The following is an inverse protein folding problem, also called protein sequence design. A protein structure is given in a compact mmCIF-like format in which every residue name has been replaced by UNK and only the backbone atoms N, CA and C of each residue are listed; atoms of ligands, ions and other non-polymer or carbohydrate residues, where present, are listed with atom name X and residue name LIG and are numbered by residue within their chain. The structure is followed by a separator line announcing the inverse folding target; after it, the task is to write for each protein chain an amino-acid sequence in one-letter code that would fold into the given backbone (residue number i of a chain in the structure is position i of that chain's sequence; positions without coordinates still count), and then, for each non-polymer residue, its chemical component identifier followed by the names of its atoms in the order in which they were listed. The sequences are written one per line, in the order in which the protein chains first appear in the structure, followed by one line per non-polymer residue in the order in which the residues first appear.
data_IF_702114337890
#
_entry.id   IF_702114337890
#
_cell.length_a   1.000
_cell.length_b   1.000
_cell.length_c   1.000
_cell.angle_alpha   90.00
_cell.angle_beta   90.00
_cell.angle_gamma   90.00
#
_symmetry.space_group_name_H-M   'P 1'
#
loop_
_entity.id
_entity.type
_entity.pdbx_description
1 polymer ?
#
# COMPACT_ATOMS: atom_id res chain seq x y z
N UNK A 1 6.86 -57.80 22.12
CA UNK A 1 8.33 -58.45 22.14
C UNK A 1 9.74 -58.19 21.02
N UNK A 2 10.49 -57.78 21.22
CA UNK A 2 12.03 -57.39 20.89
C UNK A 2 12.54 -58.24 20.09
N UNK A 3 12.66 -57.86 18.65
CA UNK A 3 14.16 -58.78 17.67
C UNK A 3 15.01 -58.05 17.13
N UNK A 4 16.17 -58.45 18.23
CA UNK A 4 17.14 -57.53 17.40
C UNK A 4 17.76 -58.06 16.29
N UNK A 5 18.62 -57.28 15.36
CA UNK A 5 19.47 -57.93 14.12
C UNK A 5 20.77 -57.51 14.60
N UNK A 6 22.20 -57.92 14.91
CA UNK A 6 23.04 -57.24 14.73
C UNK A 6 23.98 -58.40 13.64
N UNK A 7 24.36 -57.50 12.46
CA UNK A 7 25.24 -58.03 11.71
C UNK A 7 26.51 -56.91 10.80
N UNK A 8 27.37 -57.45 11.56
CA UNK A 8 28.87 -56.33 11.43
C UNK A 8 29.69 -57.23 9.54
N UNK A 9 30.10 -56.49 9.20
CA UNK A 9 30.76 -56.83 7.61
C UNK A 9 31.60 -55.83 7.65
N UNK A 10 32.60 -55.96 7.54
CA UNK A 10 33.59 -55.32 6.95
C UNK A 10 33.98 -55.14 5.83
N UNK A 11 34.23 -54.35 4.75
CA UNK A 11 35.03 -54.56 3.72
C UNK A 11 35.91 -53.51 3.48
N UNK A 12 36.97 -53.26 2.78
CA UNK A 12 38.09 -52.33 2.73
C UNK A 12 38.14 -51.23 1.00
N UNK A 13 38.77 -49.95 2.03
CA UNK A 13 39.45 -48.94 1.13
C UNK A 13 40.04 -49.40 -0.17
N UNK A 14 40.30 -48.56 -1.14
CA UNK A 14 41.35 -47.95 -1.54
C UNK A 14 41.36 -46.32 -1.76
N UNK A 15 42.48 -45.70 -1.23
CA UNK A 15 42.74 -44.21 -1.74
C UNK A 15 42.75 -43.99 -3.54
N UNK A 16 42.04 -42.26 -3.02
CA UNK A 16 42.69 -41.86 -4.33
C UNK A 16 42.81 -40.10 -4.21
N UNK A 17 44.46 -40.16 -4.32
CA UNK A 17 45.40 -38.56 -4.38
C UNK A 17 45.06 -37.31 -5.04
N UNK A 18 45.07 -36.18 -4.34
CA UNK A 18 45.03 -35.11 -4.30
C UNK A 18 45.55 -34.02 -5.45
N UNK A 19 44.28 -33.66 -6.85
CA UNK A 19 44.74 -32.61 -7.60
C UNK A 19 44.16 -31.08 -7.49
N UNK A 20 45.37 -30.39 -7.51
CA UNK A 20 45.15 -28.78 -7.34
C UNK A 20 44.34 -28.42 -8.74
N UNK A 21 43.56 -27.56 -8.24
CA UNK A 21 43.58 -26.06 -9.07
C UNK A 21 43.04 -24.89 -8.74
N UNK A 22 43.93 -24.35 -8.68
CA UNK A 22 43.82 -22.81 -8.54
C UNK A 22 43.36 -22.09 -10.53
N UNK A 23 42.88 -21.04 -10.57
CA UNK A 23 42.53 -19.78 -9.56
C UNK A 23 41.24 -19.15 -9.90
N UNK A 24 40.80 -18.34 -9.12
CA UNK A 24 39.56 -17.31 -9.22
C UNK A 24 39.76 -16.02 -10.08
N UNK A 25 38.53 -15.93 -10.93
CA UNK A 25 38.62 -15.23 -11.60
C UNK A 25 37.24 -14.76 -12.01
N UNK A 26 36.92 -13.41 -11.70
CA UNK A 26 35.83 -12.49 -11.52
C UNK A 26 35.13 -11.79 -10.67
N UNK A 27 36.05 -11.24 -10.08
CA UNK A 27 35.43 -9.87 -8.60
C UNK A 27 34.47 -9.12 -10.15
N UNK A 28 33.44 -9.36 -10.02
CA UNK A 28 32.14 -8.33 -10.53
C UNK A 28 32.44 -7.13 -10.04
N UNK A 29 32.84 -6.32 -11.05
CA UNK A 29 32.48 -4.78 -10.44
C UNK A 29 31.66 -4.12 -10.24
N UNK A 30 30.78 -3.92 -9.17
CA UNK A 30 29.80 -3.78 -8.88
C UNK A 30 29.38 -2.24 -9.99
N UNK A 31 28.78 -2.24 -11.33
CA UNK A 31 28.17 -1.14 -11.77
C UNK A 31 27.55 -0.27 -11.46
N UNK A 32 27.98 0.97 -10.70
CA UNK A 32 26.96 1.75 -9.84
C UNK A 32 25.95 2.46 -10.96
N UNK A 33 24.55 1.83 -10.14
CA UNK A 33 23.69 2.41 -11.39
C UNK A 33 23.26 3.54 -10.46
N UNK A 34 22.90 4.54 -11.90
CA UNK A 34 22.41 6.03 -10.79
C UNK A 34 21.29 6.06 -10.36
N UNK A 35 21.65 6.62 -8.78
CA UNK A 35 20.55 7.69 -8.40
C UNK A 35 19.03 7.15 -8.01
N UNK A 36 18.94 5.61 -7.29
CA UNK A 36 17.40 5.09 -6.65
C UNK A 36 17.94 5.45 -5.23
N UNK A 37 17.74 6.16 -4.48
CA UNK A 37 18.36 5.90 -3.01
C UNK A 37 17.95 5.03 -1.98
N UNK A 38 18.55 3.72 -1.67
CA UNK A 38 17.48 2.74 -0.97
C UNK A 38 17.79 3.23 0.07
N UNK A 39 16.96 3.31 0.71
CA UNK A 39 16.79 3.35 2.16
C UNK A 39 16.76 2.26 2.91
N UNK A 40 17.72 1.68 3.46
CA UNK A 40 18.06 0.98 4.12
C UNK A 40 17.30 0.72 5.45
N UNK A 41 15.79 0.65 5.44
CA UNK A 41 15.52 0.42 7.02
C UNK A 41 16.08 -0.99 7.80
N UNK A 42 16.06 -0.63 9.29
CA UNK A 42 16.79 -1.76 10.04
C UNK A 42 17.19 -3.22 9.80
N UNK A 43 18.08 -3.78 9.69
CA UNK A 43 18.41 -5.46 9.32
C UNK A 43 17.97 -6.64 9.73
N UNK A 44 16.43 -6.28 10.34
CA UNK A 44 15.93 -6.99 10.29
C UNK A 44 14.55 -7.20 8.97
N UNK A 45 14.29 -6.11 8.32
CA UNK A 45 13.04 -5.70 8.01
C UNK A 45 13.15 -5.26 6.36
N UNK A 46 12.01 -6.11 5.74
CA UNK A 46 11.99 -5.59 4.25
C UNK A 46 12.29 -4.22 3.48
N UNK A 47 13.13 -4.48 2.86
CA UNK A 47 14.27 -3.26 2.01
C UNK A 47 12.79 -2.11 1.31
N UNK A 48 12.78 -1.23 1.97
CA UNK A 48 12.28 0.40 0.76
C UNK A 48 12.92 0.81 0.32
N UNK A 49 12.51 0.72 -1.08
CA UNK A 49 12.74 1.31 -2.14
C UNK A 49 12.14 2.83 -2.07
N UNK A 50 12.60 3.60 -2.56
CA UNK A 50 11.96 5.18 -2.59
C UNK A 50 12.04 5.83 -3.98
N UNK A 51 11.27 5.73 -4.66
CA UNK A 51 11.16 6.42 -6.37
C UNK A 51 11.78 7.65 -6.11
N UNK A 52 11.62 8.29 -7.37
CA UNK A 52 11.98 9.64 -7.45
C UNK A 52 11.29 10.92 -7.33
N UNK A 53 9.28 9.85 -7.20
CA UNK A 53 8.47 10.57 -6.80
C UNK A 53 7.97 10.76 -5.39
N UNK A 54 9.12 10.29 -4.69
CA UNK A 54 9.11 10.13 -2.98
C UNK A 54 8.31 8.94 -2.57
N UNK A 55 7.62 8.36 -3.23
CA UNK A 55 6.71 6.95 -3.24
C UNK A 55 7.68 5.72 -2.47
N UNK A 56 7.14 5.44 -1.42
CA UNK A 56 8.06 4.55 -0.43
C UNK A 56 6.84 2.54 -0.98
N UNK A 57 7.80 2.16 -1.86
CA UNK A 57 7.51 0.66 -1.80
C UNK A 57 8.03 -0.16 -1.42
N UNK A 58 7.83 -1.50 -0.95
CA UNK A 58 8.07 -2.65 -0.32
C UNK A 58 8.14 -3.78 -1.11
N UNK A 59 9.38 -4.45 -1.51
CA UNK A 59 9.22 -5.84 -1.65
C UNK A 59 8.79 -6.77 -0.78
N UNK A 60 8.00 -7.77 -1.55
CA UNK A 60 6.88 -8.96 -0.51
C UNK A 60 6.79 -9.94 -1.66
N UNK A 61 6.79 -10.97 -0.70
CA UNK A 61 6.24 -12.18 -1.03
C UNK A 61 4.85 -12.86 -1.39
N UNK A 62 4.05 -12.04 0.05
CA UNK A 62 3.11 -12.00 -0.26
C UNK A 62 1.62 -12.23 -1.44
N UNK A 63 1.92 -11.86 -2.13
CA UNK A 63 1.47 -10.76 -3.32
C UNK A 63 1.98 -12.62 -4.95
N UNK A 64 0.56 -12.86 -5.50
CA UNK A 64 1.63 -13.84 -7.03
C UNK A 64 2.41 -12.89 -7.56
N UNK A 65 3.24 -13.19 -7.69
CA UNK A 65 4.23 -12.96 -8.74
C UNK A 65 5.34 -12.07 -8.40
N UNK A 66 5.29 -12.01 -7.10
CA UNK A 66 6.27 -10.78 -6.11
C UNK A 66 5.76 -9.12 -6.34
N UNK A 67 4.78 -9.03 -6.56
CA UNK A 67 4.30 -7.69 -7.03
C UNK A 67 5.02 -6.85 -5.51
N UNK A 68 5.36 -5.44 -6.19
CA UNK A 68 5.79 -4.63 -4.83
C UNK A 68 4.80 -3.77 -4.48
N UNK A 69 4.61 -3.64 -3.44
CA UNK A 69 4.20 -2.78 -2.69
C UNK A 69 3.49 -1.38 -1.96
N UNK A 70 3.23 -0.05 -2.73
CA UNK A 70 2.97 0.78 -1.66
C UNK A 70 3.00 1.27 -0.85
N UNK A 71 3.21 2.19 0.30
CA UNK A 71 2.40 2.55 1.15
C UNK A 71 1.16 3.41 1.36
N UNK A 72 0.40 3.06 1.59
CA UNK A 72 -0.98 4.12 1.44
C UNK A 72 -1.23 5.23 2.34
N UNK A 73 -1.95 6.07 2.72
CA UNK A 73 -1.93 7.29 4.00
C UNK A 73 -3.50 6.58 4.85
N UNK A 74 -3.77 5.13 4.49
CA UNK A 74 -5.19 4.79 4.91
C UNK A 74 -5.06 4.14 6.69
N UNK A 75 -6.04 5.06 7.12
CA UNK A 75 -5.56 4.65 8.60
C UNK A 75 -6.68 3.55 9.41
N UNK A 76 -6.28 2.39 10.12
CA UNK A 76 -7.22 1.79 10.39
C UNK A 76 -7.65 2.22 12.23
N UNK A 77 -8.72 2.31 12.74
CA UNK A 77 -9.05 2.35 13.89
C UNK A 77 -9.58 1.24 14.67
N UNK A 78 -9.72 0.00 14.01
CA UNK A 78 -10.66 -0.77 14.47
C UNK A 78 -10.67 -2.03 13.77
N UNK A 79 -10.78 -3.21 14.24
CA UNK A 79 -11.33 -4.57 13.38
C UNK A 79 -12.50 -5.28 13.61
N UNK A 80 -13.55 -5.23 13.07
CA UNK A 80 -14.59 -5.97 13.11
C UNK A 80 -14.25 -7.59 13.06
N UNK A 81 -14.26 -8.49 13.92
CA UNK A 81 -14.79 -9.65 14.06
C UNK A 81 -15.84 -10.91 13.76
N UNK A 82 -16.58 -10.56 13.35
CA UNK A 82 -18.04 -10.86 13.17
C UNK A 82 -18.65 -11.78 11.78
N UNK A 83 -17.45 -11.97 10.49
CA UNK A 83 -17.28 -12.58 9.55
C UNK A 83 -15.99 -12.47 8.73
N UNK A 84 -15.29 -13.10 10.01
CA UNK A 84 -13.62 -12.99 9.69
C UNK A 84 -13.36 -11.29 10.38
N UNK A 85 -11.80 -11.51 10.10
CA UNK A 85 -10.88 -10.08 10.65
C UNK A 85 -11.31 -8.74 9.61
N UNK A 86 -11.97 -7.88 10.04
CA UNK A 86 -12.44 -6.97 8.73
C UNK A 86 -12.16 -6.00 9.58
N UNK A 87 -10.88 -5.37 8.51
CA UNK A 87 -10.37 -3.73 9.40
C UNK A 87 -11.57 -2.53 9.13
N UNK A 88 -11.51 -1.78 10.48
CA UNK A 88 -12.47 -0.29 10.07
C UNK A 88 -11.50 0.64 9.80
N UNK A 89 -11.80 1.01 8.56
CA UNK A 89 -11.17 2.73 8.04
C UNK A 89 -11.69 3.98 8.90
N UNK A 90 -10.36 4.46 9.02
CA UNK A 90 -10.87 6.18 9.62
C UNK A 90 -11.85 6.68 8.61
N UNK A 91 -12.91 7.56 9.40
CA UNK A 91 -13.94 8.48 8.17
C UNK A 91 -13.11 9.69 7.91
N UNK A 92 -13.09 10.05 6.81
CA UNK A 92 -13.01 11.74 5.83
C UNK A 92 -14.27 12.53 5.85
N UNK A 93 -15.10 12.07 6.60
CA UNK A 93 -16.17 12.88 6.84
C UNK A 93 -17.20 12.79 7.83
N UNK A 94 -18.05 13.81 8.40
CA UNK A 94 -19.05 13.63 9.49
C UNK A 94 -20.68 12.78 9.02
N UNK A 95 -21.11 12.26 9.96
CA UNK A 95 -21.71 11.23 10.28
C UNK A 95 -23.06 12.21 10.76
N UNK A 96 -24.12 13.06 10.69
CA UNK A 96 -25.44 13.29 10.94
C UNK A 96 -26.08 12.46 11.87
N UNK A 97 -26.32 11.93 11.27
CA UNK A 97 -27.47 10.11 11.90
C UNK A 97 -27.30 9.23 11.18
N UNK A 98 -27.86 8.24 11.72
CA UNK A 98 -27.73 6.58 11.37
C UNK A 98 -29.17 6.09 11.36
N UNK A 99 -29.92 6.53 12.69
CA UNK A 99 -31.46 6.17 12.82
C UNK A 99 -32.75 6.33 11.93
N UNK A 100 -32.30 7.48 11.19
CA UNK A 100 -33.62 8.36 10.22
C UNK A 100 -33.82 7.23 9.17
N UNK A 101 -32.80 6.56 8.74
CA UNK A 101 -33.19 5.64 7.91
C UNK A 101 -33.23 4.33 7.78
N UNK A 102 -34.48 3.45 7.40
CA UNK A 102 -34.50 1.91 7.30
C UNK A 102 -33.30 1.25 7.03
N UNK A 103 -32.74 0.41 8.14
CA UNK A 103 -31.33 -0.52 7.93
C UNK A 103 -30.02 0.87 8.85
N UNK A 104 -30.10 1.19 9.82
CA UNK A 104 -28.90 2.14 10.10
C UNK A 104 -28.57 2.79 9.13
N UNK A 105 -29.07 3.16 7.97
CA UNK A 105 -28.54 3.79 6.47
C UNK A 105 -27.46 5.20 7.14
N UNK A 106 -26.00 5.01 7.41
CA UNK A 106 -25.82 6.85 7.74
C UNK A 106 -26.18 7.79 7.00
N UNK A 107 -26.81 8.93 7.05
CA UNK A 107 -26.62 9.98 6.77
C UNK A 107 -25.09 11.38 6.72
N UNK A 108 -24.39 11.21 5.95
CA UNK A 108 -23.15 12.33 5.96
C UNK A 108 -23.95 13.62 5.59
N UNK A 109 -22.77 14.61 6.11
CA UNK A 109 -22.92 16.07 6.55
C UNK A 109 -22.64 16.26 5.23
N UNK A 110 -23.20 17.41 4.29
CA UNK A 110 -23.18 17.78 3.19
C UNK A 110 -21.75 19.39 3.38
N UNK A 111 -20.80 19.46 2.94
CA UNK A 111 -19.53 20.43 2.76
C UNK A 111 -19.69 21.57 1.72
N UNK A 112 -21.07 21.44 1.09
CA UNK A 112 -21.47 21.76 -0.04
C UNK A 112 -22.34 23.46 -0.11
N UNK A 113 -21.91 24.70 -0.28
CA UNK A 113 -22.67 25.67 0.01
C UNK A 113 -23.50 26.18 -0.42
N UNK A 114 -24.46 26.32 -0.27
CA UNK A 114 -25.78 25.98 -1.13
C UNK A 114 -26.68 27.70 -0.81
N UNK A 115 -27.31 28.22 -1.86
CA UNK A 115 -27.75 29.38 -1.92
C UNK A 115 -29.23 29.73 -1.50
N UNK A 116 -29.60 28.66 -2.34
CA UNK A 116 -31.50 28.46 -2.18
C UNK A 116 -31.38 27.08 -2.68
N UNK A 117 -32.89 27.07 -2.31
CA UNK A 117 -33.48 25.74 -2.14
C UNK A 117 -34.96 26.04 -3.07
N UNK A 118 -35.23 27.09 -2.41
CA UNK A 118 -36.87 27.16 -2.46
C UNK A 118 -37.07 27.68 -3.80
N UNK A 119 -36.27 28.51 -4.78
CA UNK A 119 -36.76 29.45 -5.82
C UNK A 119 -37.02 28.96 -7.23
N UNK A 120 -36.16 27.24 -6.89
CA UNK A 120 -36.88 26.44 -8.16
C UNK A 120 -37.84 25.21 -8.04
N UNK A 121 -38.78 24.68 -8.93
CA UNK A 121 -39.72 24.08 -8.44
C UNK A 121 -39.37 22.29 -8.40
N UNK A 122 -39.29 21.68 -6.83
CA UNK A 122 -39.07 20.67 -6.35
C UNK A 122 -37.41 20.86 -5.30
N UNK A 123 -37.44 21.93 -4.70
CA UNK A 123 -36.29 22.20 -3.73
C UNK A 123 -35.23 22.06 -4.21
N UNK A 124 -34.86 22.27 -5.87
CA UNK A 124 -33.36 21.91 -6.29
C UNK A 124 -32.40 22.99 -5.86
N UNK A 125 -31.37 22.62 -5.63
CA UNK A 125 -30.28 23.34 -4.80
C UNK A 125 -29.86 24.07 -6.26
N UNK A 126 -29.13 25.63 -5.82
CA UNK A 126 -28.59 26.37 -6.33
C UNK A 126 -27.54 26.95 -5.44
N UNK A 127 -26.20 26.79 -6.10
CA UNK A 127 -25.48 27.32 -5.93
C UNK A 127 -24.60 28.73 -5.85
N UNK A 128 -24.29 29.48 -4.68
CA UNK A 128 -23.99 31.45 -5.17
C UNK A 128 -23.22 31.54 -6.42
N UNK A 129 -23.28 32.54 -6.73
CA UNK A 129 -22.07 33.16 -7.68
C UNK A 129 -21.39 34.22 -7.04
N UNK A 130 -20.97 34.59 -5.88
CA UNK A 130 -20.33 34.94 -4.93
C UNK A 130 -18.58 34.30 -5.45
N UNK A 131 -18.28 32.94 -5.49
CA UNK A 131 -17.29 32.59 -6.07
C UNK A 131 -17.20 31.65 -6.68
N UNK A 132 -16.80 32.84 -7.94
CA UNK A 132 -16.87 32.27 -8.97
C UNK A 132 -15.47 31.55 -9.83
N UNK A 133 -15.20 31.20 -10.33
CA UNK A 133 -13.62 30.46 -10.38
C UNK A 133 -13.89 30.16 -11.86
N UNK A 134 -12.94 31.49 -12.87
CA UNK A 134 -12.26 32.59 -12.59
C UNK A 134 -12.58 33.47 -11.78
N UNK A 135 -12.12 34.30 -10.98
CA UNK A 135 -13.05 35.71 -10.33
C UNK A 135 -13.45 36.61 -11.17
N UNK A 136 -14.14 37.16 -10.87
CA UNK A 136 -15.09 37.64 -12.32
C UNK A 136 -14.42 39.20 -12.25
N UNK A 137 -13.39 39.65 -11.99
CA UNK A 137 -12.37 40.91 -12.52
C UNK A 137 -11.16 40.01 -14.00
N UNK A 138 -11.36 38.46 -14.30
CA UNK A 138 -10.37 38.22 -15.16
C UNK A 138 -11.42 37.68 -16.10
N UNK A 139 -12.97 37.39 -15.92
CA UNK A 139 -13.52 37.24 -16.78
C UNK A 139 -13.86 38.75 -17.45
N UNK A 140 -13.65 39.65 -17.43
CA UNK A 140 -14.69 40.96 -17.42
C UNK A 140 -13.20 41.26 -18.44
N UNK A 141 -12.49 40.96 -18.29
CA UNK A 141 -10.90 41.41 -19.24
C UNK A 141 -11.03 40.81 -20.49
N UNK A 142 -11.68 39.73 -21.07
CA UNK A 142 -12.14 39.21 -22.21
C UNK A 142 -13.31 39.75 -23.24
N UNK A 143 -13.72 40.51 -22.87
CA UNK A 143 -14.98 41.41 -23.41
C UNK A 143 -14.22 42.48 -23.86
N UNK A 144 -13.15 42.46 -25.19
CA UNK A 144 -13.09 42.87 -26.23
C UNK A 144 -13.12 42.25 -27.73
#
# INVERSE_FOLDING_TARGET
MTTTNSGNGSAETPEKEPAASRPARGSRTKRASSSGDLVKANSEGHSVLVLADNSRMIETDSLPNHRPISLGTFEIVGTLDRAGTRPIGANTFEISTVDTLPGHRPVGVSTLHIADIHTLPGDRPIAPNDEVDPPTGELMGYLD
#
